data_IF_268733565777
#
_entry.id   IF_268733565777
#
_cell.length_a   1.000
_cell.length_b   1.000
_cell.length_c   1.000
_cell.angle_alpha   90.00
_cell.angle_beta   90.00
_cell.angle_gamma   90.00
#
_symmetry.space_group_name_H-M   'P 1'
#
loop_
_entity.id
_entity.type
_entity.pdbx_description
1 polymer ?
#
# COMPACT_ATOMS: atom_id res chain seq x y z
N UNK A 1 -13.66 16.47 -45.06
CA UNK A 1 -13.67 17.39 -45.01
C UNK A 1 -14.70 18.16 -43.31
N UNK A 2 -14.20 18.93 -42.71
CA UNK A 2 -15.11 19.36 -41.73
C UNK A 2 -15.88 20.14 -41.66
N UNK A 3 -17.74 19.22 -41.53
CA UNK A 3 -18.71 19.93 -41.49
C UNK A 3 -18.79 20.90 -40.53
N UNK A 4 -18.97 22.08 -41.14
CA UNK A 4 -19.42 23.37 -40.69
C UNK A 4 -20.84 23.30 -39.92
N UNK A 5 -21.42 23.33 -38.55
CA UNK A 5 -22.67 22.88 -38.56
C UNK A 5 -23.35 24.46 -37.73
N UNK A 6 -23.92 25.13 -37.83
CA UNK A 6 -24.23 26.49 -37.57
C UNK A 6 -25.73 26.09 -36.40
N UNK A 7 -25.29 26.19 -35.18
CA UNK A 7 -26.46 26.14 -34.06
C UNK A 7 -27.34 27.09 -33.93
N UNK A 8 -28.66 27.26 -33.78
CA UNK A 8 -28.88 28.78 -32.66
C UNK A 8 -28.75 28.23 -31.45
N UNK A 9 -28.66 28.68 -30.58
CA UNK A 9 -27.79 28.85 -29.25
C UNK A 9 -28.52 30.04 -28.37
N UNK A 10 -28.79 29.54 -27.15
CA UNK A 10 -29.80 30.31 -25.93
C UNK A 10 -29.12 31.44 -25.34
N UNK A 11 -28.14 31.68 -25.47
CA UNK A 11 -26.72 32.55 -25.01
C UNK A 11 -26.12 33.54 -25.84
N UNK A 12 -25.88 34.61 -26.28
CA UNK A 12 -24.94 35.02 -27.01
C UNK A 12 -23.26 34.84 -26.48
N UNK A 13 -22.17 34.78 -27.34
CA UNK A 13 -21.14 34.51 -26.45
C UNK A 13 -20.91 35.76 -25.70
N UNK A 14 -21.04 36.95 -26.08
CA UNK A 14 -21.06 38.37 -25.49
C UNK A 14 -21.23 37.89 -24.25
N UNK A 15 -22.69 37.27 -24.11
CA UNK A 15 -23.26 37.52 -22.75
C UNK A 15 -22.79 36.57 -21.81
N UNK A 16 -22.45 35.01 -22.19
CA UNK A 16 -21.54 34.00 -21.53
C UNK A 16 -19.79 34.47 -21.03
N UNK A 17 -19.07 35.70 -22.13
CA UNK A 17 -17.96 35.97 -21.69
C UNK A 17 -18.12 37.17 -20.39
N UNK A 18 -19.10 38.12 -20.55
CA UNK A 18 -19.39 39.06 -19.30
C UNK A 18 -19.54 37.67 -17.92
N UNK A 19 -20.53 36.47 -18.47
CA UNK A 19 -20.42 35.98 -17.05
C UNK A 19 -19.52 35.45 -16.54
N UNK A 20 -18.38 34.99 -17.18
CA UNK A 20 -17.03 33.70 -17.04
C UNK A 20 -16.81 35.14 -16.72
N UNK A 21 -16.02 36.46 -17.18
CA UNK A 21 -15.10 37.61 -16.71
C UNK A 21 -15.74 37.35 -15.05
N UNK A 22 -16.79 37.69 -14.38
CA UNK A 22 -17.52 38.03 -13.72
C UNK A 22 -17.16 37.02 -12.54
N UNK A 23 -17.97 36.04 -12.39
CA UNK A 23 -17.19 34.50 -12.31
C UNK A 23 -15.89 34.30 -12.15
N UNK A 24 -15.07 34.35 -13.00
CA UNK A 24 -13.72 34.18 -12.72
C UNK A 24 -12.94 35.40 -11.61
N UNK A 25 -13.82 36.64 -11.54
CA UNK A 25 -13.34 37.86 -11.05
C UNK A 25 -13.70 36.99 -8.94
N UNK A 26 -15.05 36.97 -9.36
CA UNK A 26 -15.66 36.91 -7.71
C UNK A 26 -16.49 35.31 -7.15
N UNK A 27 -16.13 34.30 -8.13
CA UNK A 27 -16.39 32.59 -7.77
C UNK A 27 -14.68 31.90 -7.63
N UNK A 28 -14.22 32.41 -8.54
CA UNK A 28 -12.67 31.46 -8.82
C UNK A 28 -12.34 31.66 -7.17
N UNK A 29 -12.00 32.98 -6.59
CA UNK A 29 -11.47 32.89 -5.39
C UNK A 29 -12.05 31.64 -3.98
N UNK A 30 -13.39 31.40 -4.48
CA UNK A 30 -13.36 31.01 -3.29
C UNK A 30 -13.18 29.53 -3.32
N UNK A 31 -13.03 29.07 -1.86
CA UNK A 31 -12.08 27.85 -1.43
C UNK A 31 -13.30 26.84 -1.74
N UNK A 32 -12.92 25.76 -2.60
CA UNK A 32 -13.11 25.18 -3.13
C UNK A 32 -13.78 24.65 -4.72
N UNK A 33 -13.52 26.05 -5.16
CA UNK A 33 -14.11 26.44 -6.80
C UNK A 33 -12.41 26.17 -7.43
N UNK A 34 -12.37 25.42 -8.42
CA UNK A 34 -10.80 24.66 -9.13
C UNK A 34 -10.69 25.80 -10.40
N UNK A 35 -12.26 26.14 -11.04
CA UNK A 35 -11.59 26.74 -12.39
C UNK A 35 -13.13 27.44 -12.72
N UNK A 36 -12.84 27.89 -13.75
CA UNK A 36 -14.17 28.86 -14.18
C UNK A 36 -13.61 28.84 -16.18
N UNK A 37 -14.50 28.11 -16.78
CA UNK A 37 -14.76 27.98 -18.35
C UNK A 37 -15.77 28.79 -19.05
N UNK A 38 -15.47 28.78 -20.37
CA UNK A 38 -16.97 29.27 -21.21
C UNK A 38 -16.66 28.51 -22.00
N UNK A 39 -17.68 27.20 -22.02
CA UNK A 39 -17.61 26.18 -22.92
C UNK A 39 -19.02 26.87 -23.77
N UNK A 40 -18.04 27.53 -25.19
CA UNK A 40 -18.85 27.36 -26.22
C UNK A 40 -19.80 26.46 -26.90
N UNK A 41 -19.38 25.27 -26.89
CA UNK A 41 -19.95 23.78 -27.73
C UNK A 41 -21.24 23.89 -26.82
N UNK A 42 -21.10 23.84 -25.37
CA UNK A 42 -22.76 23.93 -24.64
C UNK A 42 -23.38 25.12 -24.28
N UNK A 43 -22.72 26.11 -24.82
CA UNK A 43 -23.49 27.55 -24.82
C UNK A 43 -23.67 27.71 -23.38
N UNK A 44 -22.81 27.58 -22.72
CA UNK A 44 -22.89 27.92 -21.11
C UNK A 44 -21.56 28.51 -20.63
N UNK A 45 -21.05 28.55 -19.33
CA UNK A 45 -20.23 28.94 -18.27
C UNK A 45 -20.01 27.88 -17.25
N UNK A 46 -19.07 26.76 -17.50
CA UNK A 46 -18.64 25.75 -16.89
C UNK A 46 -17.97 26.49 -15.27
N UNK A 47 -18.22 25.66 -14.44
CA UNK A 47 -17.33 25.71 -12.57
C UNK A 47 -17.17 24.68 -12.18
N UNK A 48 -15.87 24.48 -12.41
CA UNK A 48 -15.38 23.22 -11.44
C UNK A 48 -15.61 23.43 -9.74
N UNK A 49 -16.18 22.40 -9.29
CA UNK A 49 -15.89 22.25 -7.91
C UNK A 49 -15.23 21.18 -7.03
N UNK A 50 -14.68 21.12 -6.26
CA UNK A 50 -13.59 20.36 -5.83
C UNK A 50 -14.57 18.95 -5.02
N UNK A 51 -15.65 19.95 -4.28
CA UNK A 51 -16.58 18.76 -3.33
C UNK A 51 -18.02 19.33 -3.51
N UNK A 52 -18.87 18.67 -3.84
CA UNK A 52 -20.08 18.18 -4.11
C UNK A 52 -20.61 18.86 -2.99
N UNK A 53 -20.26 18.78 -1.63
CA UNK A 53 -21.13 19.83 -0.17
C UNK A 53 -20.84 20.99 -0.33
N UNK A 54 -20.10 21.51 -1.41
CA UNK A 54 -19.75 23.35 -1.49
C UNK A 54 -21.02 24.01 -2.91
N UNK A 55 -21.56 23.05 -3.25
CA UNK A 55 -22.14 23.27 -4.32
C UNK A 55 -23.40 24.52 -4.34
N UNK A 56 -24.41 24.19 -3.17
CA UNK A 56 -25.53 25.13 -2.60
C UNK A 56 -24.71 26.41 -2.27
N UNK A 57 -23.39 26.59 -1.41
CA UNK A 57 -22.86 27.87 -1.63
C UNK A 57 -22.25 28.75 -2.68
N UNK A 58 -22.00 28.17 -3.95
CA UNK A 58 -21.78 28.43 -4.83
C UNK A 58 -22.50 29.40 -5.35
N UNK A 59 -23.85 28.12 -5.62
CA UNK A 59 -24.80 27.92 -6.68
C UNK A 59 -25.61 29.51 -6.19
N UNK A 60 -25.53 29.80 -4.27
CA UNK A 60 -25.98 31.65 -3.80
C UNK A 60 -25.44 32.19 -4.28
N UNK A 61 -23.94 32.30 -4.48
CA UNK A 61 -22.98 32.94 -5.00
C UNK A 61 -23.32 33.98 -6.26
N UNK A 62 -23.48 32.91 -6.89
CA UNK A 62 -23.56 32.41 -8.41
C UNK A 62 -24.92 33.88 -8.46
N UNK A 63 -26.21 33.37 -7.95
CA UNK A 63 -27.48 33.85 -7.93
C UNK A 63 -27.25 35.32 -7.65
N UNK A 64 -26.50 35.74 -6.40
CA UNK A 64 -26.27 36.86 -6.18
C UNK A 64 -25.80 37.79 -6.78
N UNK A 65 -24.83 37.44 -7.75
CA UNK A 65 -24.27 38.10 -8.65
C UNK A 65 -24.84 38.17 -10.14
N UNK A 66 -26.28 38.13 -9.94
CA UNK A 66 -27.11 38.28 -11.04
C UNK A 66 -27.50 37.12 -12.32
N UNK A 67 -26.39 36.47 -12.37
CA UNK A 67 -26.04 35.02 -13.62
C UNK A 67 -26.71 34.58 -13.20
N UNK A 68 -27.53 33.65 -13.84
CA UNK A 68 -28.58 33.05 -14.57
C UNK A 68 -28.12 32.12 -14.05
N UNK A 69 -28.48 31.06 -13.08
CA UNK A 69 -28.04 29.27 -12.73
C UNK A 69 -27.72 28.58 -13.70
N UNK A 70 -29.37 28.50 -14.59
CA UNK A 70 -29.84 27.73 -15.94
C UNK A 70 -28.61 28.09 -17.41
N UNK A 71 -27.28 29.33 -16.81
CA UNK A 71 -26.29 29.21 -17.74
C UNK A 71 -25.39 28.85 -17.46
N UNK A 72 -25.19 27.86 -16.19
CA UNK A 72 -24.29 27.49 -15.40
C UNK A 72 -24.23 26.42 -15.43
N UNK A 73 -23.08 25.81 -16.22
CA UNK A 73 -22.81 24.21 -15.44
C UNK A 73 -21.83 23.90 -14.21
N UNK A 74 -22.50 22.95 -13.93
CA UNK A 74 -20.81 23.02 -12.45
C UNK A 74 -20.48 20.80 -12.82
N UNK A 75 -19.77 21.30 -12.66
CA UNK A 75 -18.76 20.05 -12.60
C UNK A 75 -18.17 20.06 -11.57
N UNK A 76 -18.23 18.23 -11.15
CA UNK A 76 -16.75 18.17 -10.26
C UNK A 76 -15.34 17.98 -10.74
N UNK A 77 -14.32 18.85 -10.23
CA UNK A 77 -13.31 18.96 -11.01
C UNK A 77 -12.26 19.28 -9.36
N UNK A 78 -10.98 18.77 -9.88
CA UNK A 78 -9.62 18.91 -8.98
C UNK A 78 -8.55 20.22 -9.02
N UNK A 79 -8.32 20.54 -8.00
CA UNK A 79 -7.36 22.11 -8.32
C UNK A 79 -6.43 21.37 -9.51
N UNK A 80 -5.92 22.17 -10.37
CA UNK A 80 -4.63 22.41 -11.35
C UNK A 80 -3.46 22.45 -10.65
N UNK A 81 -2.80 21.56 -9.92
CA UNK A 81 -1.72 21.12 -9.70
C UNK A 81 -0.45 21.51 -10.49
N UNK A 82 0.84 22.94 -9.88
CA UNK A 82 1.74 22.69 -10.93
C UNK A 82 1.93 21.42 -10.61
N UNK A 83 3.11 20.95 -11.49
CA UNK A 83 3.58 19.66 -11.68
C UNK A 83 5.07 19.43 -10.90
N UNK A 84 4.93 19.12 -9.27
CA UNK A 84 6.21 18.38 -8.60
C UNK A 84 5.83 17.25 -8.60
N UNK A 85 5.34 16.22 -9.65
CA UNK A 85 5.23 15.35 -9.95
C UNK A 85 6.33 14.24 -9.11
N UNK A 86 6.41 13.43 -7.91
CA UNK A 86 7.01 12.83 -7.43
C UNK A 86 6.52 11.41 -8.48
N UNK A 87 7.24 10.90 -9.62
CA UNK A 87 7.10 9.84 -9.72
C UNK A 87 7.48 8.42 -9.09
N UNK A 88 7.13 7.08 -9.48
CA UNK A 88 8.71 6.15 -8.93
C UNK A 88 9.93 6.51 -9.28
N UNK A 89 10.32 7.41 -9.89
CA UNK A 89 11.82 7.07 -10.74
C UNK A 89 12.72 8.40 -9.66
N UNK A 90 11.76 8.96 -8.87
CA UNK A 90 12.20 10.14 -7.90
C UNK A 90 12.71 9.91 -7.01
N UNK A 91 13.64 10.45 -5.84
CA UNK A 91 14.07 10.08 -4.41
C UNK A 91 12.98 10.31 -3.51
N UNK A 92 12.40 9.30 -3.07
CA UNK A 92 11.28 8.69 -2.18
C UNK A 92 11.68 8.34 -0.81
N UNK A 93 11.66 8.93 -0.13
CA UNK A 93 11.38 8.54 1.70
C UNK A 93 10.61 8.82 1.94
N UNK A 94 9.45 7.78 2.85
CA UNK A 94 9.80 6.36 3.15
C UNK A 94 10.01 5.72 1.64
N UNK A 95 10.74 4.87 1.60
CA UNK A 95 10.85 3.94 0.44
C UNK A 95 10.37 2.61 0.44
N UNK A 96 9.07 2.39 -0.75
CA UNK A 96 7.96 1.57 -1.00
C UNK A 96 8.41 0.68 -2.03
N UNK A 97 7.34 -0.37 -1.78
CA UNK A 97 7.37 -1.27 -3.32
C UNK A 97 7.03 -0.93 -4.61
N UNK A 98 7.52 -1.04 -5.74
CA UNK A 98 6.81 -0.38 -6.82
C UNK A 98 8.33 1.11 -6.94
N UNK A 99 9.00 1.38 -6.51
CA UNK A 99 9.94 2.55 -6.60
C UNK A 99 11.24 1.89 -7.53
N UNK A 100 11.55 2.55 -7.93
CA UNK A 100 12.94 2.41 -9.07
C UNK A 100 14.03 2.09 -7.54
N UNK A 101 14.89 1.39 -8.43
CA UNK A 101 16.03 0.74 -7.48
C UNK A 101 17.25 1.29 -8.73
N UNK A 102 18.53 1.09 -8.50
CA UNK A 102 19.37 0.63 -9.23
C UNK A 102 20.45 0.04 -8.42
N UNK A 103 21.23 -0.70 -9.29
CA UNK A 103 22.81 -0.53 -9.29
C UNK A 103 23.71 -0.05 -9.82
N UNK A 104 25.47 0.63 -9.52
CA UNK A 104 26.04 1.05 -10.56
C UNK A 104 25.69 0.98 -12.05
N UNK A 105 25.58 -0.54 -12.67
CA UNK A 105 25.06 -0.96 -14.13
C UNK A 105 23.64 -1.22 -14.62
N UNK A 106 22.28 -1.54 -13.29
CA UNK A 106 21.43 -1.95 -13.73
C UNK A 106 20.14 -1.48 -12.73
N UNK A 107 19.09 -0.93 -13.57
CA UNK A 107 17.67 -0.17 -13.15
C UNK A 107 16.89 -1.03 -12.77
N UNK A 108 16.03 -1.25 -12.04
CA UNK A 108 14.91 -1.81 -11.76
C UNK A 108 13.95 -1.31 -10.97
N UNK A 109 13.23 -2.25 -9.90
CA UNK A 109 11.76 -1.99 -9.51
C UNK A 109 12.29 -2.68 -8.18
N UNK A 110 11.44 -1.67 -6.93
CA UNK A 110 11.89 -2.74 -5.17
C UNK A 110 10.53 -3.07 -5.19
N UNK A 111 11.10 -4.42 -5.11
CA UNK A 111 9.35 -5.45 -5.05
C UNK A 111 8.60 -5.07 -3.51
N UNK A 112 9.57 -5.58 -3.00
CA UNK A 112 8.87 -5.35 -1.44
C UNK A 112 9.48 -4.85 -0.03
N UNK A 113 9.38 -4.22 0.37
CA UNK A 113 10.02 -4.40 2.07
C UNK A 113 9.62 -5.76 2.72
N UNK A 114 10.78 -6.33 3.33
CA UNK A 114 10.04 -7.63 4.58
C UNK A 114 11.30 -7.61 5.55
N UNK A 115 10.67 -8.25 6.58
CA UNK A 115 11.43 -9.14 7.71
C UNK A 115 12.02 -10.22 7.07
N UNK A 116 13.25 -10.27 6.94
CA UNK A 116 13.75 -12.04 6.98
C UNK A 116 14.34 -12.54 7.75
N UNK A 117 13.69 -13.79 8.44
CA UNK A 117 13.60 -14.16 10.05
C UNK A 117 15.33 -14.61 10.07
N UNK A 118 16.03 -15.08 8.75
CA UNK A 118 17.01 -16.29 8.43
C UNK A 118 18.79 -15.40 8.86
N UNK A 119 18.42 -13.63 9.22
CA UNK A 119 19.80 -13.01 9.57
C UNK A 119 19.30 -12.09 10.24
N UNK A 120 19.62 -11.65 11.30
CA UNK A 120 19.47 -10.46 11.78
C UNK A 120 21.10 -9.50 11.16
N UNK A 121 21.07 -7.76 11.16
CA UNK A 121 19.56 -7.40 10.99
C UNK A 121 18.60 -7.76 10.03
N UNK A 122 17.20 -8.32 9.76
CA UNK A 122 16.34 -8.61 9.23
C UNK A 122 15.48 -8.10 8.40
N UNK A 123 15.56 -6.49 8.47
CA UNK A 123 14.87 -5.35 7.51
C UNK A 123 15.83 -5.51 6.37
N UNK A 124 15.08 -5.86 5.03
CA UNK A 124 15.32 -6.16 3.52
C UNK A 124 14.52 -5.62 2.98
N UNK A 125 14.76 -5.49 1.54
CA UNK A 125 13.96 -5.18 0.38
C UNK A 125 14.28 -6.83 -0.97
N UNK A 126 13.22 -7.35 -1.33
CA UNK A 126 13.20 -7.97 -2.63
C UNK A 126 13.16 -7.63 -3.41
N UNK A 127 13.83 -7.46 -5.06
CA UNK A 127 14.03 -7.73 -6.41
C UNK A 127 14.64 -8.63 -6.88
N UNK A 128 14.70 -8.37 -8.09
CA UNK A 128 15.05 -9.15 -8.95
C UNK A 128 16.07 -9.71 -9.27
N UNK A 129 16.63 -11.29 -9.28
CA UNK A 129 18.03 -11.36 -9.09
C UNK A 129 18.82 -10.79 -10.49
N UNK A 130 18.13 -10.93 -11.67
CA UNK A 130 19.39 -10.49 -13.10
C UNK A 130 19.11 -8.59 -12.48
N UNK A 131 18.85 -8.50 -11.53
CA UNK A 131 19.08 -6.51 -10.97
C UNK A 131 20.42 -6.47 -10.31
N UNK A 132 21.06 -7.50 -9.72
CA UNK A 132 22.63 -7.86 -9.32
C UNK A 132 23.36 -8.15 -10.53
N UNK A 133 25.01 -7.96 -9.78
CA UNK A 133 26.25 -7.87 -10.61
C UNK A 133 25.96 -9.40 -11.08
N UNK A 134 25.83 -10.13 -10.66
CA UNK A 134 25.81 -11.62 -11.14
C UNK A 134 24.55 -12.34 -10.45
N UNK A 135 23.89 -12.59 -11.97
CA UNK A 135 22.36 -13.03 -11.24
C UNK A 135 22.70 -14.88 -10.91
N UNK A 136 21.87 -15.07 -9.92
CA UNK A 136 21.56 -16.56 -9.25
C UNK A 136 22.95 -16.50 -8.22
N UNK A 137 23.50 -15.67 -7.91
CA UNK A 137 24.91 -15.89 -7.38
C UNK A 137 24.51 -14.41 -5.80
N UNK A 138 25.50 -14.72 -4.92
CA UNK A 138 25.56 -13.80 -4.09
C UNK A 138 26.39 -13.13 -4.75
N UNK A 139 26.78 -11.74 -4.70
CA UNK A 139 27.87 -11.01 -5.00
C UNK A 139 28.05 -9.78 -4.27
N UNK A 140 27.17 -9.15 -3.45
CA UNK A 140 27.12 -7.97 -2.72
C UNK A 140 26.87 -6.74 -2.99
N UNK A 141 26.15 -6.91 -4.75
CA UNK A 141 25.45 -5.50 -5.33
C UNK A 141 25.05 -4.53 -4.56
N UNK A 142 25.79 -3.30 -4.22
CA UNK A 142 25.31 -1.93 -3.91
C UNK A 142 23.81 -1.50 -4.67
N UNK A 143 23.12 -1.30 -4.11
CA UNK A 143 21.61 -0.29 -4.12
C UNK A 143 21.47 0.92 -3.84
N UNK A 144 20.71 1.37 -4.83
CA UNK A 144 20.71 2.91 -4.42
C UNK A 144 18.98 3.20 -4.93
N UNK A 145 18.52 4.03 -4.48
CA UNK A 145 17.43 4.94 -4.68
C UNK A 145 17.31 6.39 -5.01
N UNK A 146 17.43 6.63 -6.13
CA UNK A 146 16.74 6.08 -7.25
C UNK A 146 18.34 5.14 -8.44
N UNK A 147 19.04 6.65 -8.02
CA UNK A 147 20.30 6.59 -9.16
C UNK A 147 21.57 6.56 -7.60
N UNK A 148 22.39 6.00 -8.12
CA UNK A 148 24.21 6.02 -7.60
C UNK A 148 24.70 7.50 -7.79
N UNK A 149 23.96 8.50 -6.66
CA UNK A 149 24.62 9.35 -6.01
C UNK A 149 24.82 9.39 -4.58
N UNK A 150 25.45 10.33 -4.11
CA UNK A 150 25.76 10.58 -2.61
C UNK A 150 24.00 10.81 -1.97
N UNK A 151 23.65 9.81 -0.88
CA UNK A 151 23.07 9.62 -0.19
C UNK A 151 21.89 9.01 -0.66
N UNK A 152 22.20 8.14 -1.74
CA UNK A 152 20.53 7.16 -2.20
C UNK A 152 21.50 5.88 -1.98
N UNK A 153 22.12 5.55 -1.86
CA UNK A 153 22.71 4.25 -1.06
C UNK A 153 21.70 3.26 -0.36
N UNK A 154 21.05 2.42 -0.25
CA UNK A 154 19.98 2.44 0.64
C UNK A 154 20.09 0.82 1.01
N UNK A 155 21.19 0.01 0.36
CA UNK A 155 21.07 -1.83 0.86
C UNK A 155 22.28 -1.88 0.12
N UNK A 156 22.46 -3.14 0.36
CA UNK A 156 23.14 -4.44 -0.12
C UNK A 156 23.42 -5.90 -0.30
N UNK A 157 23.06 -6.72 -1.48
CA UNK A 157 22.67 -7.44 -1.43
C UNK A 157 23.63 -8.27 -0.62
N UNK A 158 22.64 -9.17 0.43
CA UNK A 158 22.66 -10.36 1.23
C UNK A 158 23.14 -11.77 0.73
N UNK A 159 21.66 -12.21 -0.08
CA UNK A 159 21.44 -13.24 -0.36
C UNK A 159 20.71 -13.68 -1.76
N UNK A 160 21.34 -14.11 -2.71
CA UNK A 160 20.59 -14.70 -3.46
C UNK A 160 20.95 -16.20 -4.28
N UNK A 161 20.11 -17.11 -4.07
CA UNK A 161 20.58 -18.32 -4.08
C UNK A 161 20.63 -18.55 -5.42
N UNK A 162 21.91 -20.10 -5.40
CA UNK A 162 22.57 -20.72 -6.38
C UNK A 162 21.41 -21.59 -7.69
N UNK A 163 21.77 -20.98 -8.38
CA UNK A 163 20.83 -23.00 -9.57
C UNK A 163 20.96 -24.34 -8.84
N UNK A 164 19.78 -24.98 -8.79
CA UNK A 164 20.63 -26.27 -8.26
C UNK A 164 20.22 -26.95 -9.89
N UNK A 165 20.72 -28.07 -9.91
CA UNK A 165 20.24 -29.00 -10.92
C UNK A 165 18.87 -29.46 -11.21
N UNK A 166 18.49 -29.45 -12.61
CA UNK A 166 16.62 -29.73 -12.51
C UNK A 166 16.81 -31.42 -12.38
N UNK A 167 15.67 -31.41 -12.03
CA UNK A 167 15.41 -33.14 -11.70
C UNK A 167 15.79 -34.05 -12.95
N UNK A 168 15.53 -35.38 -12.51
CA UNK A 168 16.29 -36.45 -13.56
C UNK A 168 15.90 -36.66 -15.26
N UNK A 169 14.60 -35.43 -15.54
CA UNK A 169 13.80 -35.42 -16.94
C UNK A 169 14.71 -33.98 -17.73
N UNK A 170 15.46 -33.84 -16.92
CA UNK A 170 15.96 -32.33 -17.79
C UNK A 170 17.60 -32.76 -17.35
N UNK A 171 18.25 -33.35 -17.87
CA UNK A 171 19.42 -33.47 -17.82
C UNK A 171 20.46 -32.58 -18.03
N UNK A 172 21.36 -32.23 -17.05
CA UNK A 172 22.60 -31.02 -17.02
C UNK A 172 21.79 -29.54 -17.47
N UNK A 173 20.55 -29.52 -16.98
CA UNK A 173 20.20 -27.98 -17.03
C UNK A 173 20.32 -27.33 -15.71
N UNK A 174 20.48 -26.07 -15.50
CA UNK A 174 20.32 -25.30 -14.23
C UNK A 174 18.80 -24.51 -13.98
N UNK A 175 18.18 -25.03 -12.57
CA UNK A 175 16.78 -24.62 -12.77
C UNK A 175 16.93 -23.46 -11.31
N UNK A 176 15.56 -22.29 -11.18
CA UNK A 176 15.28 -21.86 -10.17
C UNK A 176 13.89 -22.02 -9.98
N UNK A 177 13.30 -21.76 -8.81
CA UNK A 177 12.18 -21.25 -8.70
C UNK A 177 11.55 -20.10 -9.00
N UNK A 178 12.21 -18.75 -8.50
CA UNK A 178 11.89 -17.70 -8.74
C UNK A 178 13.00 -16.84 -9.21
N UNK A 179 13.26 -15.84 -9.45
CA UNK A 179 14.42 -14.97 -9.80
C UNK A 179 14.64 -13.82 -9.26
N UNK A 180 14.62 -13.77 -7.52
CA UNK A 180 14.50 -12.62 -6.54
C UNK A 180 15.78 -13.05 -5.64
N UNK A 181 16.18 -11.37 -5.41
CA UNK A 181 17.77 -11.28 -4.69
C UNK A 181 17.01 -10.65 -3.25
N UNK A 182 17.84 -11.23 -2.17
CA UNK A 182 17.91 -10.25 -0.77
C UNK A 182 18.49 -9.23 -0.68
N UNK A 183 18.35 -7.68 -0.86
CA UNK A 183 19.11 -6.46 -0.09
C UNK A 183 18.66 -6.45 1.01
N UNK A 184 20.15 -6.53 1.74
CA UNK A 184 19.72 -5.68 3.21
C UNK A 184 19.46 -4.57 3.13
N UNK A 185 18.87 -3.65 3.93
CA UNK A 185 18.53 -2.13 4.37
C UNK A 185 19.91 -1.53 5.01
N UNK A 186 20.38 -0.99 4.57
CA UNK A 186 21.56 -0.29 5.19
C UNK A 186 20.75 1.42 5.90
N UNK A 187 19.64 1.34 5.87
CA UNK A 187 18.87 2.69 6.07
C UNK A 187 17.72 2.85 6.84
N UNK A 188 16.91 3.61 7.54
CA UNK A 188 15.85 3.21 8.62
C UNK A 188 14.54 3.85 7.63
N UNK A 189 15.05 4.38 6.71
CA UNK A 189 13.48 5.52 5.80
C UNK A 189 13.16 4.46 5.13
N UNK A 190 12.28 3.25 5.14
CA UNK A 190 11.88 2.36 4.50
C UNK A 190 10.38 1.78 5.61
N UNK A 191 9.85 1.70 4.63
CA UNK A 191 8.43 0.82 5.16
C UNK A 191 7.77 -0.16 4.72
N UNK A 192 7.73 -1.10 5.61
CA UNK A 192 7.56 -2.71 5.49
C UNK A 192 5.56 -2.66 5.12
N UNK A 193 5.51 -3.63 3.83
CA UNK A 193 3.76 -3.46 3.83
C UNK A 193 3.37 -2.81 3.21
N UNK A 194 3.81 -1.90 2.39
CA UNK A 194 3.53 -0.89 1.53
C UNK A 194 3.95 -0.78 0.25
N UNK A 195 2.77 -0.37 -0.75
CA UNK A 195 3.55 -0.20 -2.16
C UNK A 195 3.23 1.03 -2.79
N UNK A 196 4.04 1.78 -3.28
CA UNK A 196 3.53 3.13 -3.82
C UNK A 196 2.44 3.23 -4.76
N UNK A 197 1.33 3.78 -4.61
CA UNK A 197 0.44 4.09 -5.11
C UNK A 197 0.65 5.21 -6.04
N UNK A 198 0.40 4.97 -7.65
CA UNK A 198 0.17 6.03 -8.47
C UNK A 198 -1.20 6.85 -9.30
N UNK A 199 -1.20 7.75 -9.98
CA UNK A 199 -2.13 8.84 -10.50
C UNK A 199 -3.87 7.47 -10.40
N UNK A 200 -3.42 6.78 -11.42
CA UNK A 200 -3.74 5.69 -12.26
C UNK A 200 -3.25 4.33 -12.83
N UNK A 201 -4.11 3.44 -13.04
CA UNK A 201 -3.83 2.39 -13.71
C UNK A 201 -4.65 2.58 -14.81
N UNK A 202 -3.98 1.29 -15.58
CA UNK A 202 -4.49 1.10 -16.79
C UNK A 202 -4.43 -0.20 -17.38
N UNK A 203 -5.17 -1.04 -18.05
CA UNK A 203 -5.53 -2.42 -18.30
C UNK A 203 -7.05 -2.56 -17.89
N UNK A 204 -7.50 -3.58 -18.52
CA UNK A 204 -6.69 -5.49 -18.94
C UNK A 204 -6.14 -4.68 -20.14
N UNK A 205 -4.72 -5.36 -20.37
CA UNK A 205 -4.00 -5.18 -21.97
C UNK A 205 -2.75 -4.97 -22.52
N UNK A 206 -2.34 -5.51 -23.04
CA UNK A 206 -0.57 -5.66 -23.85
C UNK A 206 -0.38 -4.42 -24.40
N UNK A 207 0.98 -3.95 -23.65
CA UNK A 207 1.49 -2.58 -24.40
C UNK A 207 1.01 -1.51 -23.64
N UNK A 208 -0.12 -1.01 -22.49
CA UNK A 208 0.00 0.04 -21.93
C UNK A 208 0.63 0.36 -21.06
N UNK A 209 0.66 1.79 -20.89
CA UNK A 209 1.65 1.80 -19.43
C UNK A 209 0.50 2.86 -18.64
N UNK A 210 0.69 2.46 -17.62
CA UNK A 210 -0.29 3.15 -16.71
C UNK A 210 0.37 4.57 -15.94
N UNK A 211 0.17 5.22 -15.30
CA UNK A 211 0.59 6.36 -14.22
C UNK A 211 2.07 5.99 -13.66
N UNK A 212 3.88 6.88 -13.69
CA UNK A 212 4.80 6.73 -13.00
C UNK A 212 4.37 7.46 -12.10
N UNK A 213 3.51 8.82 -12.12
CA UNK A 213 3.09 9.49 -11.29
C UNK A 213 2.90 9.38 -9.90
N UNK A 214 3.08 9.80 -8.60
CA UNK A 214 2.78 9.27 -8.02
C UNK A 214 2.29 10.73 -7.16
N UNK A 215 1.33 10.47 -5.65
CA UNK A 215 0.85 12.00 -5.00
C UNK A 215 1.17 11.78 -3.83
N UNK A 216 1.98 10.57 -3.07
CA UNK A 216 2.34 10.33 -1.96
C UNK A 216 1.69 9.39 -0.76
N UNK A 217 0.48 8.84 -1.89
CA UNK A 217 -0.16 7.70 -1.61
C UNK A 217 0.15 6.17 -1.59
N UNK A 218 0.11 5.39 -1.22
CA UNK A 218 0.38 3.84 -0.77
C UNK A 218 -0.59 2.64 -0.76
N UNK A 219 -0.27 1.55 -1.00
CA UNK A 219 -1.32 0.60 -0.82
C UNK A 219 -0.68 -0.48 0.05
N UNK A 220 -1.64 -0.76 0.99
CA UNK A 220 -1.51 -1.48 2.32
C UNK A 220 -1.57 -2.91 1.74
N UNK A 221 -0.28 -3.51 2.14
CA UNK A 221 -0.28 -5.31 1.83
C UNK A 221 -1.12 -5.71 3.18
N UNK A 222 -1.74 -6.27 3.18
CA UNK A 222 -2.86 -6.20 4.23
C UNK A 222 -2.36 -8.20 3.89
N UNK A 223 -2.48 -8.71 3.15
CA UNK A 223 -2.47 -10.22 3.04
C UNK A 223 -1.21 -10.62 2.31
N UNK A 224 -1.00 -12.12 1.85
CA UNK A 224 -0.13 -12.63 1.09
C UNK A 224 -0.71 -13.93 0.45
N UNK A 225 -1.11 -14.10 -0.65
CA UNK A 225 -1.45 -15.35 -0.95
C UNK A 225 -0.17 -15.68 -2.16
N UNK A 226 -0.17 -17.16 -1.62
CA UNK A 226 1.38 -17.81 -2.03
C UNK A 226 1.36 -18.42 -3.61
N UNK A 227 -0.41 -18.53 -4.01
CA UNK A 227 -0.79 -19.27 -5.31
C UNK A 227 -1.67 -19.13 -6.25
N UNK A 228 -1.52 -18.61 -7.01
CA UNK A 228 -2.06 -18.29 -8.36
C UNK A 228 -3.25 -18.97 -9.46
N UNK A 229 -4.60 -18.45 -9.44
CA UNK A 229 -5.51 -19.45 -10.25
C UNK A 229 -5.64 -18.26 -11.54
N UNK A 230 -5.91 -19.07 -13.35
CA UNK A 230 -6.22 -18.60 -14.32
C UNK A 230 -7.52 -17.88 -14.06
N UNK A 231 -7.25 -16.96 -14.94
CA UNK A 231 -8.34 -15.93 -14.99
C UNK A 231 -8.65 -15.08 -13.87
N UNK A 232 -7.77 -15.13 -12.84
CA UNK A 232 -7.15 -14.18 -11.63
C UNK A 232 -6.89 -12.43 -12.04
N UNK A 233 -7.30 -11.56 -11.74
CA UNK A 233 -6.78 -9.91 -12.04
C UNK A 233 -5.88 -9.83 -11.13
N UNK A 234 -4.45 -9.46 -11.71
CA UNK A 234 -3.62 -9.22 -11.10
C UNK A 234 -3.00 -7.81 -11.64
N UNK A 235 -2.11 -6.88 -10.50
CA UNK A 235 -1.70 -5.64 -10.66
C UNK A 235 -0.10 -5.97 -10.86
N UNK A 236 0.62 -4.85 -11.35
CA UNK A 236 2.15 -4.47 -11.16
C UNK A 236 2.24 -3.31 -10.82
N UNK A 237 2.53 -2.90 -10.14
CA UNK A 237 3.32 -1.57 -9.98
C UNK A 237 5.12 -1.56 -10.27
N UNK A 238 5.52 -0.83 -11.42
CA UNK A 238 6.95 -0.61 -11.30
C UNK A 238 7.20 0.83 -12.23
N UNK A 239 8.35 1.07 -12.09
CA UNK A 239 9.47 2.27 -12.58
C UNK A 239 8.85 2.59 -13.87
N UNK A 240 9.02 1.50 -14.74
CA UNK A 240 8.72 1.98 -16.14
C UNK A 240 7.30 1.76 -16.87
N UNK A 241 6.57 0.91 -16.60
CA UNK A 241 4.73 0.87 -17.02
C UNK A 241 3.94 1.14 -16.02
N UNK A 242 4.14 1.73 -15.34
CA UNK A 242 3.31 2.31 -13.95
C UNK A 242 2.57 1.38 -13.13
N UNK A 243 1.54 1.93 -12.60
CA UNK A 243 0.38 0.74 -12.58
C UNK A 243 -0.22 0.27 -13.15
N UNK A 244 0.15 -0.95 -13.87
CA UNK A 244 -0.50 -1.54 -15.06
C UNK A 244 -1.33 -3.11 -14.30
N UNK A 245 -2.26 -3.88 -15.24
CA UNK A 245 -2.88 -5.00 -14.62
C UNK A 245 -3.44 -5.44 -15.86
N UNK A 246 -4.24 -6.77 -15.71
CA UNK A 246 -4.42 -7.96 -16.46
C UNK A 246 -4.70 -9.29 -15.79
N UNK A 247 -5.12 -10.28 -16.36
CA UNK A 247 -5.44 -11.42 -16.35
C UNK A 247 -4.62 -12.45 -16.37
N UNK A 248 -4.32 -13.51 -15.34
CA UNK A 248 -3.15 -14.69 -15.51
C UNK A 248 -4.07 -15.12 -16.40
N UNK A 249 -2.88 -15.68 -17.68
CA UNK A 249 -3.51 -16.85 -18.26
C UNK A 249 -2.94 -18.47 -17.92
N UNK A 250 -1.88 -18.24 -17.26
CA UNK A 250 -1.36 -19.70 -17.31
C UNK A 250 -0.52 -19.72 -16.16
N UNK A 251 -0.80 -20.70 -15.34
CA UNK A 251 0.21 -21.05 -14.10
C UNK A 251 1.07 -22.07 -13.88
N UNK A 252 2.23 -21.99 -13.16
CA UNK A 252 3.16 -23.24 -13.20
C UNK A 252 4.03 -23.30 -14.58
N UNK A 253 4.14 -22.37 -15.41
CA UNK A 253 4.62 -22.49 -16.33
C UNK A 253 6.28 -22.52 -15.99
N UNK A 254 7.30 -23.63 -16.70
CA UNK A 254 8.58 -24.02 -16.85
C UNK A 254 8.82 -23.08 -18.11
N UNK A 255 9.37 -21.88 -17.54
CA UNK A 255 10.40 -21.28 -18.76
C UNK A 255 11.74 -21.15 -18.89
N UNK A 256 12.05 -21.24 -19.95
CA UNK A 256 13.87 -21.29 -19.82
C UNK A 256 14.24 -19.64 -20.55
N UNK A 257 14.49 -19.40 -19.53
CA UNK A 257 16.00 -17.48 -19.53
C UNK A 257 16.82 -17.43 -19.89
N UNK A 258 17.74 -16.13 -19.95
CA UNK A 258 18.94 -16.09 -20.69
C UNK A 258 19.91 -16.95 -20.20
N UNK A 259 20.87 -17.69 -20.90
CA UNK A 259 22.03 -18.23 -19.90
C UNK A 259 22.09 -19.68 -19.66
N UNK A 260 20.71 -20.40 -20.53
CA UNK A 260 20.28 -21.68 -20.34
C UNK A 260 19.03 -22.20 -19.08
N UNK A 261 19.69 -20.57 -17.97
CA UNK A 261 18.83 -21.24 -16.87
C UNK A 261 17.14 -21.84 -17.02
N UNK A 262 16.44 -22.23 -15.87
CA UNK A 262 15.12 -22.52 -16.13
C UNK A 262 14.23 -21.92 -15.23
N UNK A 263 13.22 -21.38 -15.01
CA UNK A 263 12.43 -21.01 -13.80
C UNK A 263 11.49 -21.79 -13.99
N UNK A 264 11.49 -22.59 -12.36
CA UNK A 264 10.31 -23.49 -12.52
C UNK A 264 8.64 -22.92 -12.11
N UNK A 265 7.60 -23.33 -12.70
CA UNK A 265 6.56 -22.47 -12.09
C UNK A 265 6.26 -21.29 -12.29
N UNK A 266 6.77 -20.56 -12.86
CA UNK A 266 5.99 -19.06 -13.66
C UNK A 266 4.65 -18.96 -13.95
N UNK A 267 4.24 -17.98 -13.73
CA UNK A 267 2.70 -17.31 -14.03
C UNK A 267 3.09 -16.23 -14.96
N UNK A 268 2.30 -16.32 -16.01
CA UNK A 268 1.67 -15.20 -17.29
C UNK A 268 0.41 -14.79 -17.00
N UNK A 269 1.07 -13.56 -17.35
CA UNK A 269 -0.13 -12.49 -17.03
C UNK A 269 -0.39 -11.55 -17.88
N UNK A 270 -1.58 -10.98 -18.19
CA UNK A 270 -1.80 -9.54 -19.36
C UNK A 270 -1.49 -8.32 -18.72
N UNK A 271 -1.50 -8.19 -17.49
CA UNK A 271 -0.61 -6.52 -17.45
C UNK A 271 0.82 -6.59 -18.41
N UNK A 272 0.57 -5.17 -18.79
CA UNK A 272 1.91 -4.74 -19.60
C UNK A 272 3.09 -4.12 -18.23
N UNK A 273 4.49 -5.00 -18.89
CA UNK A 273 5.59 -4.68 -18.38
C UNK A 273 6.37 -4.35 -19.33
N UNK A 274 7.64 -3.66 -18.81
CA UNK A 274 8.59 -3.48 -20.33
C UNK A 274 10.02 -3.69 -19.59
N UNK A 275 10.93 -3.21 -20.32
CA UNK A 275 12.61 -3.38 -19.34
C UNK A 275 12.28 -2.08 -18.21
N UNK A 276 12.98 -2.72 -17.20
CA UNK A 276 13.53 -1.98 -16.07
C UNK A 276 11.96 -2.33 -15.05
N UNK A 277 11.25 -2.94 -15.15
CA UNK A 277 10.07 -3.17 -14.26
C UNK A 277 10.12 -4.57 -13.51
N UNK A 278 11.64 -5.06 -13.98
CA UNK A 278 11.84 -5.94 -13.20
C UNK A 278 11.66 -6.13 -11.42
N UNK A 279 11.22 -6.76 -11.15
CA UNK A 279 11.96 -6.80 -9.44
C UNK A 279 10.21 -6.14 -8.87
N UNK A 280 9.44 -5.69 -9.45
CA UNK A 280 8.25 -5.21 -9.48
C UNK A 280 7.30 -6.22 -8.66
N UNK A 281 6.58 -5.51 -7.88
CA UNK A 281 5.42 -6.31 -6.39
C UNK A 281 4.20 -6.47 -7.46
N UNK A 282 3.85 -8.00 -7.48
CA UNK A 282 2.63 -8.60 -8.31
C UNK A 282 1.45 -8.37 -7.33
N UNK A 283 0.37 -8.10 -7.25
CA UNK A 283 -0.23 -8.12 -6.16
C UNK A 283 -2.04 -7.99 -6.59
N UNK A 284 -3.26 -8.61 -6.00
CA UNK A 284 -4.26 -8.39 -5.88
C UNK A 284 -4.58 -7.15 -5.09
N UNK A 285 -5.79 -6.11 -6.30
CA UNK A 285 -6.08 -5.02 -5.47
C UNK A 285 -7.62 -4.86 -5.22
N UNK A 286 -7.74 -4.43 -3.92
CA UNK A 286 -9.33 -4.67 -3.56
C UNK A 286 -10.25 -3.72 -3.63
N UNK A 287 -9.79 -2.76 -4.68
CA UNK A 287 -10.46 -1.63 -4.99
C UNK A 287 -10.34 -0.14 -3.53
N UNK A 288 -9.77 -0.36 -3.04
CA UNK A 288 -9.38 0.68 -1.82
C UNK A 288 -7.96 0.97 -1.91
N UNK A 289 -7.37 1.04 -0.45
CA UNK A 289 -5.70 1.63 -0.48
C UNK A 289 -5.46 0.23 0.14
N UNK A 290 -5.74 -0.96 -0.17
CA UNK A 290 -5.02 -2.39 0.31
C UNK A 290 -5.48 -3.41 -0.71
N UNK A 291 -4.12 -4.23 -0.57
CA UNK A 291 -3.62 -5.31 -1.40
C UNK A 291 -3.69 -7.15 -0.98
N UNK A 292 -3.67 -7.43 -1.63
CA UNK A 292 -2.75 -9.03 -1.23
C UNK A 292 -2.15 -9.09 -2.23
N UNK A 293 -0.47 -9.56 -1.69
CA UNK A 293 0.80 -9.80 -2.58
C UNK A 293 0.76 -11.17 -3.27
N UNK A 294 1.24 -10.96 -4.22
CA UNK A 294 1.22 -12.35 -5.26
C UNK A 294 2.10 -12.91 -5.90
N UNK A 295 3.39 -11.80 -5.48
CA UNK A 295 4.30 -12.52 -6.39
C UNK A 295 5.66 -11.37 -6.76
N UNK A 296 6.69 -11.51 -7.49
CA UNK A 296 7.59 -10.93 -7.90
C UNK A 296 7.75 -10.83 -9.75
N UNK A 297 7.51 -9.41 -10.18
CA UNK A 297 7.56 -9.62 -11.63
C UNK A 297 8.79 -9.64 -12.49
N UNK A 298 9.16 -10.51 -13.25
CA UNK A 298 10.87 -11.22 -13.89
C UNK A 298 10.91 -10.80 -14.83
N UNK A 299 9.96 -10.48 -15.79
CA UNK A 299 10.23 -10.25 -17.24
C UNK A 299 9.09 -10.33 -17.97
N UNK A 300 8.94 -10.78 -19.45
CA UNK A 300 7.69 -10.70 -20.36
C UNK A 300 8.47 -11.99 -21.70
N UNK A 301 7.20 -12.36 -21.94
CA UNK A 301 7.12 -13.24 -23.84
C UNK A 301 7.03 -12.17 -24.36
N UNK A 302 7.83 -11.83 -25.44
CA UNK A 302 8.04 -10.77 -25.79
C UNK A 302 7.02 -11.12 -27.72
N UNK A 303 7.24 -12.02 -27.58
CA UNK A 303 5.83 -12.88 -28.89
C UNK A 303 4.88 -13.03 -28.60
N UNK A 304 4.12 -13.38 -27.49
CA UNK A 304 3.20 -12.98 -26.97
C UNK A 304 2.75 -11.78 -26.25
N UNK A 305 3.80 -10.96 -25.50
CA UNK A 305 3.56 -10.08 -25.03
C UNK A 305 2.78 -10.22 -23.45
N UNK A 306 2.94 -11.58 -22.96
CA UNK A 306 2.73 -11.86 -21.55
C UNK A 306 3.81 -11.40 -21.05
N UNK A 307 3.74 -10.84 -19.50
CA UNK A 307 4.16 -10.68 -18.23
C UNK A 307 4.40 -11.77 -17.83
N UNK A 308 5.24 -12.30 -17.29
CA UNK A 308 6.16 -13.24 -16.39
C UNK A 308 6.45 -12.92 -14.94
N UNK A 309 5.61 -13.44 -14.38
CA UNK A 309 6.68 -12.99 -12.65
C UNK A 309 6.20 -14.32 -11.47
N UNK A 310 7.40 -14.21 -10.77
CA UNK A 310 7.33 -15.84 -10.05
C UNK A 310 6.14 -15.58 -8.96
N UNK A 311 5.26 -16.41 -8.79
CA UNK A 311 4.36 -16.66 -7.59
C UNK A 311 5.32 -16.94 -5.84
N UNK A 312 4.21 -15.84 -5.32
CA UNK A 312 4.90 -16.08 -3.77
C UNK A 312 5.33 -17.06 -3.10
N UNK A 313 4.99 -18.29 -4.02
CA UNK A 313 5.34 -19.44 -2.95
C UNK A 313 6.32 -19.78 -3.52
N UNK A 314 7.11 -19.44 -5.04
CA UNK A 314 8.64 -19.93 -5.38
C UNK A 314 9.46 -18.89 -4.80
N UNK A 315 9.11 -17.43 -4.60
CA UNK A 315 10.06 -16.86 -4.09
C UNK A 315 10.28 -16.91 -2.63
N UNK A 316 9.26 -17.25 -1.53
CA UNK A 316 9.53 -18.09 -0.51
C UNK A 316 10.05 -19.00 -0.47
N UNK A 317 10.26 -20.40 -1.30
CA UNK A 317 10.66 -21.36 -1.60
C UNK A 317 12.16 -21.51 -1.72
N UNK A 318 12.70 -20.28 -2.16
CA UNK A 318 13.96 -19.91 -2.66
C UNK A 318 14.30 -18.70 -1.57
N UNK A 319 13.74 -18.49 -0.92
CA UNK A 319 14.09 -17.28 -0.17
C UNK A 319 13.69 -17.76 1.45
N UNK A 320 12.96 -18.42 1.90
CA UNK A 320 12.49 -18.65 3.04
C UNK A 320 11.49 -17.85 3.16
N UNK A 321 10.71 -17.80 4.29
CA UNK A 321 9.63 -16.97 5.06
C UNK A 321 9.88 -15.54 4.74
N UNK A 322 8.98 -14.68 3.98
CA UNK A 322 9.43 -13.34 4.31
C UNK A 322 7.85 -12.53 4.77
N UNK A 323 8.17 -12.02 6.05
CA UNK A 323 7.37 -11.15 6.72
C UNK A 323 6.93 -9.96 5.57
N UNK A 324 5.95 -10.20 4.21
CA UNK A 324 5.70 -8.58 3.80
C UNK A 324 4.68 -7.54 4.32
N UNK A 325 3.82 -8.25 5.16
CA UNK A 325 2.97 -7.36 6.00
C UNK A 325 3.49 -6.49 7.04
N UNK A 326 2.43 -5.92 7.36
CA UNK A 326 2.79 -4.55 8.80
C UNK A 326 2.79 -5.43 10.08
N UNK A 327 3.27 -5.08 10.89
CA UNK A 327 3.80 -5.58 11.89
C UNK A 327 2.18 -5.65 12.81
N UNK A 328 1.63 -6.37 13.69
CA UNK A 328 0.39 -6.98 14.30
C UNK A 328 0.26 -5.69 15.41
N UNK A 329 -0.25 -4.95 15.29
CA UNK A 329 -1.05 -4.09 16.82
C UNK A 329 -2.68 -4.06 16.86
N UNK A 330 -2.58 -3.95 18.13
CA UNK A 330 -3.90 -3.86 18.78
C UNK A 330 -3.88 -2.35 19.54
N UNK A 331 -5.06 -1.91 19.37
CA UNK A 331 -5.34 -0.92 21.06
C UNK A 331 -6.78 -1.85 21.73
N UNK A 332 -7.03 -1.68 22.83
CA UNK A 332 -7.84 -1.66 23.53
C UNK A 332 -9.04 -0.68 23.27
N UNK A 333 -10.19 -1.23 23.61
CA UNK A 333 -11.07 0.21 23.65
C UNK A 333 -11.94 -0.26 25.00
N UNK A 334 -12.15 0.63 26.02
CA UNK A 334 -13.09 -0.03 26.88
C UNK A 334 -13.15 1.54 28.42
N UNK A 335 -13.96 0.67 29.37
CA UNK A 335 -13.35 1.99 30.31
C UNK A 335 -11.98 1.96 30.78
N UNK A 336 -11.74 2.68 31.50
CA UNK A 336 -10.69 3.61 31.99
C UNK A 336 -10.57 3.42 33.54
N UNK A 337 -12.07 3.80 34.00
CA UNK A 337 -12.57 3.68 35.39
C UNK A 337 -13.82 3.27 35.73
N UNK A 338 -13.83 2.18 36.79
CA UNK A 338 -15.21 1.66 37.05
C UNK A 338 -15.75 1.91 38.60
N UNK A 339 -16.56 2.33 38.73
CA UNK A 339 -17.54 3.21 40.18
C UNK A 339 -18.43 2.69 40.68
N UNK A 340 -19.01 1.82 40.11
CA UNK A 340 -19.98 0.98 40.90
C UNK A 340 -19.64 -1.30 40.16
N UNK A 341 -20.61 -2.13 41.27
CA UNK A 341 -20.24 -3.30 40.67
C UNK A 341 -20.85 -3.55 39.50
N UNK A 342 -20.13 -4.46 38.50
CA UNK A 342 -20.96 -4.97 37.21
C UNK A 342 -20.12 -5.81 35.91
N UNK A 343 -20.58 -5.63 35.22
CA UNK A 343 -20.14 -6.50 33.89
C UNK A 343 -19.60 -5.61 32.90
N UNK A 344 -18.45 -5.71 32.79
CA UNK A 344 -17.72 -4.42 31.52
C UNK A 344 -17.15 -5.12 30.57
N UNK A 345 -16.71 -4.33 29.54
CA UNK A 345 -16.38 -4.97 27.98
C UNK A 345 -15.58 -4.03 27.69
N UNK A 346 -14.48 -4.98 26.85
CA UNK A 346 -13.20 -4.09 26.56
C UNK A 346 -13.40 -4.60 24.66
N UNK A 347 -13.22 -4.27 23.74
CA UNK A 347 -13.17 -4.64 22.71
C UNK A 347 -11.72 -4.39 22.28
N UNK A 348 -11.32 -5.42 21.30
CA UNK A 348 -9.67 -5.29 20.54
C UNK A 348 -9.89 -4.54 18.68
N UNK A 349 -8.94 -3.57 18.68
CA UNK A 349 -9.15 -2.68 17.31
C UNK A 349 -7.62 -3.15 16.82
N UNK A 350 -7.43 -4.33 16.48
CA UNK A 350 -6.30 -4.81 15.68
C UNK A 350 -5.87 -4.10 14.23
N UNK A 351 -4.68 -3.72 14.05
CA UNK A 351 -4.35 -4.04 12.66
C UNK A 351 -2.92 -4.33 12.04
N UNK A 352 -2.52 -4.32 10.97
CA UNK A 352 -1.84 -5.71 10.56
C UNK A 352 -1.97 -6.75 10.22
N UNK A 353 -1.02 -7.24 9.90
CA UNK A 353 -1.06 -9.20 9.73
C UNK A 353 -1.92 -9.18 7.92
N UNK A 354 -2.42 -10.13 8.31
CA UNK A 354 -2.89 -10.68 7.24
C UNK A 354 -4.69 -10.67 7.33
N UNK A 355 -4.92 -9.24 8.25
CA UNK A 355 -6.24 -9.12 8.07
C UNK A 355 -7.36 -10.59 8.97
N UNK A 356 -6.92 -11.35 9.07
CA UNK A 356 -7.80 -12.63 10.01
C UNK A 356 -6.83 -12.62 11.25
N UNK A 357 -7.55 -12.05 12.30
CA UNK A 357 -6.81 -12.38 13.64
C UNK A 357 -7.26 -13.53 14.24
N UNK A 358 -6.45 -13.80 15.22
CA UNK A 358 -6.70 -14.69 16.57
C UNK A 358 -6.26 -13.95 17.97
N UNK A 359 -7.00 -13.84 18.92
CA UNK A 359 -7.10 -12.80 20.22
C UNK A 359 -6.61 -13.89 21.57
N UNK A 360 -6.19 -13.51 22.39
CA UNK A 360 -5.66 -14.14 23.84
C UNK A 360 -5.94 -12.91 24.56
N UNK A 361 -6.69 -13.03 25.56
CA UNK A 361 -6.88 -11.96 26.68
C UNK A 361 -6.62 -12.28 27.67
N UNK A 362 -5.98 -11.67 28.60
CA UNK A 362 -5.67 -11.54 30.07
C UNK A 362 -5.79 -10.68 30.88
N UNK A 363 -6.36 -10.44 31.97
CA UNK A 363 -6.02 -9.46 33.28
C UNK A 363 -4.84 -9.98 34.20
N UNK A 364 -4.40 -8.59 34.60
CA UNK A 364 -2.97 -8.39 35.52
C UNK A 364 -3.78 -7.82 36.95
N UNK A 365 -3.77 -8.20 38.07
CA UNK A 365 -4.57 -7.85 38.94
C UNK A 365 -3.48 -7.11 40.04
N UNK A 366 -3.05 -5.87 40.80
CA UNK A 366 -2.34 -5.06 41.40
C UNK A 366 -2.38 -5.74 42.63
N UNK A 367 -3.62 -5.80 43.23
CA UNK A 367 -3.33 -5.73 44.63
C UNK A 367 -3.23 -7.78 45.00
N UNK A 368 -3.16 -8.73 44.26
CA UNK A 368 -2.73 -9.85 43.97
C UNK A 368 -1.57 -10.47 43.70
N UNK A 369 -0.85 -9.28 42.33
CA UNK A 369 -0.15 -10.04 41.63
C UNK A 369 0.09 -11.13 40.51
N UNK A 370 -1.03 -11.38 40.23
CA UNK A 370 -1.73 -12.85 39.66
C UNK A 370 -1.96 -12.16 38.03
N UNK A 371 -2.16 -13.30 37.38
CA UNK A 371 -2.35 -12.85 36.26
C UNK A 371 -3.54 -13.60 35.52
N UNK A 372 -4.81 -13.76 35.30
CA UNK A 372 -5.64 -14.84 34.66
C UNK A 372 -5.62 -14.65 33.65
N UNK A 373 -6.28 -15.63 32.81
CA UNK A 373 -6.10 -15.65 31.20
C UNK A 373 -7.78 -15.60 31.05
N UNK A 374 -8.41 -14.77 30.16
CA UNK A 374 -9.75 -14.75 29.47
C UNK A 374 -9.51 -15.45 28.64
N UNK A 375 -10.55 -14.66 27.44
CA UNK A 375 -10.82 -15.41 26.61
C UNK A 375 -10.55 -15.42 25.36
N UNK A 376 -11.16 -15.74 23.75
CA UNK A 376 -10.17 -15.28 22.33
C UNK A 376 -11.20 -14.72 21.38
N UNK A 377 -12.18 -14.19 21.96
CA UNK A 377 -13.04 -13.14 21.11
C UNK A 377 -12.59 -12.26 21.07
N UNK A 378 -12.78 -11.42 19.54
CA UNK A 378 -12.28 -9.72 19.75
C UNK A 378 -13.05 -8.76 20.67
N UNK A 379 -14.12 -9.18 21.55
CA UNK A 379 -14.59 -8.43 22.62
C UNK A 379 -14.31 -9.35 23.81
N UNK A 380 -14.03 -8.91 25.03
CA UNK A 380 -13.64 -9.90 26.23
C UNK A 380 -14.86 -8.81 27.30
N UNK A 381 -15.52 -9.43 28.57
CA UNK A 381 -16.33 -9.22 29.47
C UNK A 381 -15.38 -9.29 30.78
N UNK A 382 -15.49 -8.43 31.92
CA UNK A 382 -15.39 -9.20 33.11
C UNK A 382 -16.42 -8.37 33.95
N UNK A 383 -16.60 -9.29 35.08
CA UNK A 383 -17.60 -8.81 36.12
C UNK A 383 -16.10 -8.10 37.23
N UNK A 384 -16.66 -6.83 37.72
CA UNK A 384 -15.98 -6.35 38.05
C UNK A 384 -16.29 -6.32 40.03
N UNK A 385 -15.54 -6.12 40.54
CA UNK A 385 -16.02 -6.01 42.14
C UNK A 385 -14.87 -5.46 42.83
N UNK A 386 -15.09 -4.51 44.01
CA UNK A 386 -14.55 -4.05 44.41
C UNK A 386 -13.42 -4.67 44.99
N UNK A 387 -13.57 -5.87 45.60
CA UNK A 387 -12.16 -6.91 46.32
C UNK A 387 -10.99 -7.08 44.76
N UNK A 388 -11.72 -7.05 43.47
CA UNK A 388 -10.81 -6.61 42.37
C UNK A 388 -9.71 -6.06 42.51
N UNK A 389 -9.36 -4.48 42.97
CA UNK A 389 -8.87 -3.08 42.92
C UNK A 389 -8.62 -3.02 41.60
N UNK A 390 -7.53 -2.29 41.66
CA UNK A 390 -6.98 -1.69 40.13
C UNK A 390 -6.56 -3.13 39.63
N UNK A 391 -6.84 -2.64 37.97
CA UNK A 391 -6.01 -4.09 36.89
C UNK A 391 -5.74 -3.15 35.82
N UNK A 392 -5.24 -4.28 35.11
CA UNK A 392 -4.54 -4.37 33.46
C UNK A 392 -5.35 -5.43 32.93
N UNK A 393 -6.01 -4.79 31.71
CA UNK A 393 -6.53 -5.38 30.72
C UNK A 393 -5.03 -5.62 30.00
N UNK A 394 -4.97 -7.17 29.71
CA UNK A 394 -4.28 -7.29 28.40
C UNK A 394 -4.48 -8.06 27.20
N UNK A 395 -3.94 -7.86 26.31
CA UNK A 395 -4.06 -8.61 24.72
C UNK A 395 -3.05 -9.13 23.90
N UNK A 396 -2.98 -10.07 23.55
CA UNK A 396 -1.98 -10.47 22.65
C UNK A 396 -3.02 -10.48 21.16
N UNK A 397 -3.10 -9.69 20.11
CA UNK A 397 -3.50 -10.69 18.98
C UNK A 397 -2.05 -11.15 17.95
N UNK A 398 -2.60 -12.11 17.03
CA UNK A 398 -1.66 -12.56 16.46
C UNK A 398 -2.23 -13.00 15.05
N UNK A 399 -1.98 -13.24 13.79
CA UNK A 399 -2.22 -12.86 12.37
C UNK A 399 -0.96 -12.96 11.75
N UNK A 400 -1.41 -14.33 10.46
CA UNK A 400 -0.34 -14.64 9.62
C UNK A 400 1.17 -14.87 10.12
N UNK A 401 1.03 -15.20 11.52
CA UNK A 401 2.27 -15.97 12.41
C UNK A 401 3.60 -14.57 12.87
N UNK A 402 2.51 -13.37 12.72
CA UNK A 402 3.41 -12.73 14.05
C UNK A 402 1.95 -12.53 15.07
N UNK A 403 2.53 -11.27 15.78
CA UNK A 403 2.04 -10.70 16.86
C UNK A 403 2.02 -9.37 17.34
N UNK A 404 1.04 -9.10 18.12
CA UNK A 404 1.00 -7.73 18.89
C UNK A 404 0.57 -7.45 20.19
N UNK A 405 0.62 -6.69 21.12
CA UNK A 405 0.21 -6.68 22.13
C UNK A 405 -0.12 -5.07 22.37
N UNK A 406 -1.26 -5.03 23.46
CA UNK A 406 -1.21 -3.77 24.36
C UNK A 406 -2.14 -4.16 25.75
N UNK A 407 -1.88 -3.07 26.54
CA UNK A 407 -1.78 -3.04 27.69
C UNK A 407 -3.31 -2.09 28.37
N UNK A 408 -4.36 -2.17 28.97
CA UNK A 408 -5.13 -1.10 29.08
C UNK A 408 -5.45 -1.15 30.59
N UNK A 409 -5.27 -0.03 31.77
CA UNK A 409 -4.73 0.16 32.65
C UNK A 409 -6.61 0.56 32.97
N UNK A 410 -7.17 0.26 34.14
CA UNK A 410 -8.45 0.32 34.66
C UNK A 410 -8.56 1.02 35.75
N UNK A 411 -8.87 2.17 36.28
CA UNK A 411 -9.11 2.39 38.01
C UNK A 411 -10.47 1.62 38.33
N UNK A 412 -10.60 0.90 39.41
CA UNK A 412 -11.55 0.71 39.97
C UNK A 412 -11.94 1.42 41.10
N UNK A 413 -12.48 1.92 41.08
CA UNK A 413 -13.09 3.22 42.27
C UNK A 413 -14.30 2.57 43.18
N UNK A 414 -14.66 1.56 42.79
CA UNK A 414 -15.78 0.71 43.80
C UNK A 414 -15.99 0.72 44.88
N UNK A 415 -16.59 1.82 45.88
CA UNK A 415 -16.61 2.16 47.53
C UNK A 415 -15.51 2.64 47.94
N UNK A 416 -14.39 3.31 47.35
CA UNK A 416 -13.71 4.33 47.22
C UNK A 416 -13.92 5.71 47.93
N UNK A 417 -14.62 5.74 49.07
CA UNK A 417 -14.71 6.67 50.15
C UNK A 417 -13.24 7.69 50.21
N UNK A 418 -13.75 8.97 50.59
CA UNK A 418 -12.95 9.90 50.08
C UNK A 418 -11.47 9.57 51.09
N UNK A 419 -10.63 9.16 50.24
CA UNK A 419 -9.36 8.75 51.11
C UNK A 419 -8.42 7.84 51.06
N UNK A 420 -8.77 7.00 50.12
CA UNK A 420 -7.51 6.12 49.72
C UNK A 420 -6.07 5.73 49.57
N UNK A 421 -5.15 5.79 50.19
CA UNK A 421 -3.70 6.15 50.61
C UNK A 421 -3.18 5.58 49.21
N UNK A 422 -3.57 4.61 48.06
CA UNK A 422 -3.07 3.90 47.00
C UNK A 422 -2.71 5.24 45.94
N UNK A 423 -3.19 6.48 46.22
CA UNK A 423 -2.44 7.33 45.01
C UNK A 423 -1.10 8.16 45.25
N UNK A 424 -0.41 6.98 45.47
CA UNK A 424 0.75 7.46 46.19
C UNK A 424 2.33 6.23 45.23
N UNK A 425 1.94 5.09 45.01
CA UNK A 425 2.50 4.77 44.52
C UNK A 425 2.60 4.71 42.71
N UNK A 426 2.70 5.64 42.09
CA UNK A 426 3.60 5.65 40.70
C UNK A 426 4.89 4.77 40.86
N UNK A 427 5.29 3.86 39.47
CA UNK A 427 6.97 3.89 39.15
C UNK A 427 6.64 5.03 38.24
N UNK A 428 7.27 6.00 37.97
CA UNK A 428 7.88 6.45 37.17
C UNK A 428 8.18 5.56 36.30
N UNK A 429 7.82 5.33 35.25
CA UNK A 429 8.25 5.36 33.71
C UNK A 429 9.50 6.12 33.51
N UNK A 430 10.24 5.52 33.34
CA UNK A 430 11.93 6.12 32.94
C UNK A 430 11.63 6.49 31.55
N UNK A 431 12.02 7.04 30.66
CA UNK A 431 12.14 7.30 29.26
C UNK A 431 13.00 6.09 28.48
#
# INVERSE_FOLDING_TARGET
MPRVVIRQVRYRFRELSEWRDLLTAKILPHSGVVFVDLDEAKNRVEIGVEVVGKLGEIEAKVAELGVPLEAIRFTVASPVSEETGHSLRDRARPMLGGLQVSTDSTVCTLGLNAIWEQVPPSSVFVTASHCTFVRLASDGAVFYQPLPEAGNRIGREVHDPPSFRCGPFWDRDDCRYADVAIILHETSNFEQGFIAQTLNRVGPGRGLRGSVETNGQRLQIISESPTSLVGEVVEKIGRTTGWTYGEITDTCVHTKGPGDFKFLCQDFATYSSEGHDSGAPVFIWHGDNTVTLRGIHRGSDTVQNLAVFAPLANVERDLGPLLATVAVAVEIQGPSAVDHPGTYAWEAFPAGGNGSYSYHWSVYYFNTGTTDVLGTAKTQTLDVWRELGHFEMRITVSSAGVAGSDTHFVNNNIDQGPGDPEFRRRPRLRP
#
